data_IF_301257207582
#
_entry.id   IF_301257207582
#
_cell.length_a   1.000
_cell.length_b   1.000
_cell.length_c   1.000
_cell.angle_alpha   90.00
_cell.angle_beta   90.00
_cell.angle_gamma   90.00
#
_symmetry.space_group_name_H-M   'P 1'
#
loop_
_entity.id
_entity.type
_entity.pdbx_description
1 polymer ?
#
# COMPACT_ATOMS: atom_id res chain seq x y z
N UNK A 1 0.02 27.38 50.59
CA UNK A 1 -0.15 27.46 49.45
C UNK A 1 0.40 26.42 48.79
N UNK A 2 0.38 24.97 48.73
CA UNK A 2 1.03 23.94 48.05
C UNK A 2 0.80 24.13 46.17
N UNK A 3 1.59 24.59 45.68
CA UNK A 3 1.56 24.53 43.97
C UNK A 3 1.72 23.07 43.13
N UNK A 4 0.60 22.59 42.89
CA UNK A 4 0.36 21.33 42.21
C UNK A 4 1.02 22.46 40.92
N UNK A 5 2.02 21.62 40.12
CA UNK A 5 2.24 22.03 38.93
C UNK A 5 2.21 20.53 37.88
N UNK A 6 0.80 20.97 37.17
CA UNK A 6 0.55 19.66 36.48
C UNK A 6 1.51 19.23 35.29
N UNK A 7 2.18 18.77 35.15
CA UNK A 7 2.93 18.46 33.55
C UNK A 7 2.25 18.06 32.42
N UNK A 8 1.92 18.73 31.66
CA UNK A 8 1.00 18.43 30.41
C UNK A 8 2.07 17.59 29.32
N UNK A 9 1.52 16.45 29.01
CA UNK A 9 2.48 15.43 28.30
C UNK A 9 1.87 15.99 26.86
N UNK A 10 2.56 16.27 26.39
CA UNK A 10 2.37 16.39 24.92
C UNK A 10 2.94 15.61 24.02
N UNK A 11 2.26 14.41 23.55
CA UNK A 11 2.16 13.53 22.89
C UNK A 11 1.85 13.46 21.21
N UNK A 12 3.36 14.12 20.94
CA UNK A 12 3.76 14.29 19.20
C UNK A 12 3.50 12.47 18.60
N UNK A 13 2.45 12.75 18.04
CA UNK A 13 2.61 11.40 16.72
C UNK A 13 3.70 11.44 16.10
N UNK A 14 4.65 11.09 16.01
CA UNK A 14 5.68 11.55 15.05
C UNK A 14 5.34 10.10 13.86
N UNK A 15 4.14 10.67 13.03
CA UNK A 15 4.16 9.79 11.85
C UNK A 15 4.74 9.58 11.19
N UNK A 16 5.81 8.59 11.63
CA UNK A 16 6.97 7.63 10.93
C UNK A 16 6.95 7.12 9.29
N UNK A 17 6.67 8.07 8.41
CA UNK A 17 6.73 7.73 7.09
C UNK A 17 7.82 6.90 6.72
N UNK A 18 7.57 5.87 5.93
CA UNK A 18 8.93 5.35 5.03
C UNK A 18 9.63 6.48 3.79
N UNK A 19 11.07 6.29 4.00
CA UNK A 19 11.66 7.11 2.53
C UNK A 19 11.40 6.38 1.76
N UNK A 20 11.73 7.34 0.53
CA UNK A 20 12.25 6.53 -0.85
C UNK A 20 13.04 5.39 -0.88
N UNK A 21 13.46 5.06 -2.01
CA UNK A 21 14.36 4.18 -2.22
C UNK A 21 14.81 4.47 -3.86
N UNK A 22 15.76 4.37 -4.02
CA UNK A 22 16.72 4.38 -5.78
C UNK A 22 17.09 6.03 -5.73
N UNK A 23 17.11 6.63 -6.52
CA UNK A 23 17.21 7.83 -7.07
C UNK A 23 16.16 8.50 -6.94
N UNK A 24 15.85 9.17 -6.27
CA UNK A 24 14.64 10.34 -6.66
C UNK A 24 14.75 11.61 -6.67
N UNK A 25 16.13 12.06 -6.89
CA UNK A 25 17.11 13.57 -7.32
C UNK A 25 15.83 13.56 -8.32
N UNK A 26 15.21 15.37 -8.21
CA UNK A 26 14.79 16.13 -8.92
C UNK A 26 13.17 15.68 -9.37
N UNK A 27 12.25 14.87 -8.00
CA UNK A 27 11.36 14.84 -8.24
C UNK A 27 10.45 15.90 -7.51
N UNK A 28 9.65 16.67 -8.40
CA UNK A 28 8.32 17.71 -8.10
C UNK A 28 7.93 17.44 -6.74
N UNK A 29 8.01 18.69 -6.50
CA UNK A 29 7.64 19.27 -4.95
C UNK A 29 5.65 18.51 -4.82
N UNK A 30 5.23 18.41 -5.30
CA UNK A 30 3.79 18.01 -5.74
C UNK A 30 3.54 16.39 -5.40
N UNK A 31 4.98 15.88 -5.43
CA UNK A 31 4.74 14.00 -5.88
C UNK A 31 5.17 14.05 -4.29
N UNK A 32 3.91 12.71 -4.26
CA UNK A 32 4.19 11.85 -2.91
C UNK A 32 5.38 11.15 -2.77
N UNK A 33 6.21 11.28 -1.69
CA UNK A 33 7.49 10.74 -2.15
C UNK A 33 7.80 9.55 -0.25
N UNK A 34 6.69 9.53 0.32
CA UNK A 34 5.98 8.96 1.52
C UNK A 34 4.62 8.10 1.62
N UNK A 35 4.84 6.69 1.99
CA UNK A 35 3.43 6.37 2.09
C UNK A 35 3.16 6.21 3.31
N UNK A 36 1.99 6.06 3.82
CA UNK A 36 1.03 6.34 4.42
C UNK A 36 1.11 5.00 5.50
N UNK A 37 0.81 4.84 7.02
CA UNK A 37 0.79 3.76 7.71
C UNK A 37 -0.68 3.38 7.46
N UNK A 38 -0.57 1.89 8.02
CA UNK A 38 0.04 1.19 7.59
C UNK A 38 0.94 0.51 6.58
N UNK A 39 0.89 1.21 4.95
CA UNK A 39 1.37 0.79 4.35
C UNK A 39 2.93 0.92 4.03
N UNK A 40 3.51 1.44 4.37
CA UNK A 40 4.74 1.55 5.14
C UNK A 40 5.82 1.32 5.89
N UNK A 41 4.92 -0.25 6.19
CA UNK A 41 5.21 -1.63 7.16
C UNK A 41 5.80 -2.30 6.48
N UNK A 42 4.80 -2.63 5.17
CA UNK A 42 5.21 -3.86 4.22
C UNK A 42 5.25 -3.20 2.72
N UNK A 43 5.13 -2.04 2.02
CA UNK A 43 5.42 -1.32 1.18
C UNK A 43 6.60 -0.20 1.05
N UNK A 44 7.32 0.27 0.10
CA UNK A 44 7.97 1.03 -0.23
C UNK A 44 7.92 1.57 -1.21
N UNK A 45 8.18 3.51 -1.66
CA UNK A 45 8.07 3.89 -2.73
C UNK A 45 9.47 3.65 -3.07
N UNK A 46 9.40 3.32 -4.28
CA UNK A 46 10.87 2.94 -5.18
C UNK A 46 11.07 4.04 -6.35
N UNK A 47 11.75 4.83 -6.38
CA UNK A 47 12.05 5.72 -7.97
C UNK A 47 13.28 4.69 -9.03
N UNK A 48 12.36 4.62 -10.25
CA UNK A 48 12.66 3.74 -11.08
C UNK A 48 12.97 4.41 -12.29
N UNK A 49 14.13 3.64 -13.34
CA UNK A 49 13.93 4.42 -14.48
C UNK A 49 13.13 4.84 -15.32
N UNK A 50 12.10 4.33 -14.84
CA UNK A 50 10.91 4.19 -15.98
C UNK A 50 9.20 5.35 -14.97
N UNK A 51 9.53 5.54 -13.41
CA UNK A 51 8.56 6.47 -12.62
C UNK A 51 8.92 5.73 -11.21
N UNK A 52 8.01 6.42 -10.42
CA UNK A 52 8.06 5.98 -8.91
C UNK A 52 6.93 4.78 -9.34
N UNK A 53 7.21 3.98 -8.09
CA UNK A 53 6.37 2.90 -8.52
C UNK A 53 6.30 2.39 -6.65
N UNK A 54 4.87 1.75 -6.37
CA UNK A 54 4.93 1.21 -4.70
C UNK A 54 4.96 -0.35 -4.80
N UNK A 55 6.05 -0.82 -3.87
CA UNK A 55 6.51 -2.45 -4.17
C UNK A 55 6.70 -2.70 -2.70
N UNK A 56 7.13 -4.01 -2.70
CA UNK A 56 7.33 -4.46 -1.21
C UNK A 56 8.94 -3.65 -0.67
N UNK A 57 8.49 -3.51 0.58
CA UNK A 57 9.43 -3.15 1.52
C UNK A 57 11.13 -4.83 1.84
N UNK A 58 11.74 -4.17 2.07
CA UNK A 58 12.93 -5.25 2.92
C UNK A 58 12.12 -6.08 3.59
N UNK A 59 12.27 -6.98 3.62
CA UNK A 59 11.99 -8.14 4.95
C UNK A 59 10.64 -8.97 4.32
N UNK A 60 9.70 -8.22 3.52
CA UNK A 60 8.21 -8.27 2.81
C UNK A 60 8.06 -9.02 1.48
N UNK A 61 7.39 -9.58 0.69
CA UNK A 61 7.32 -9.89 -0.42
C UNK A 61 6.30 -9.74 -0.83
N UNK A 62 5.63 -8.86 -2.09
CA UNK A 62 4.38 -9.77 -2.57
C UNK A 62 4.33 -10.36 -4.21
N UNK A 63 3.74 -11.68 -4.06
CA UNK A 63 3.68 -12.19 -4.72
C UNK A 63 2.42 -12.55 -5.51
N UNK A 64 2.30 -12.70 -6.55
CA UNK A 64 0.74 -13.69 -7.06
C UNK A 64 0.82 -15.06 -6.76
N UNK A 65 -0.50 -15.33 -6.03
CA UNK A 65 -0.38 -16.97 -5.86
C UNK A 65 -0.09 -17.94 -7.61
N UNK A 66 0.90 -19.07 -6.82
CA UNK A 66 1.54 -19.96 -8.78
C UNK A 66 2.28 -19.15 -9.35
N UNK A 67 2.65 -17.52 -8.77
CA UNK A 67 3.43 -17.16 -10.33
C UNK A 67 4.51 -16.61 -9.22
N UNK A 68 5.74 -16.47 -10.10
CA UNK A 68 6.98 -15.56 -10.26
C UNK A 68 7.23 -14.20 -9.98
N UNK A 69 6.40 -13.83 -10.77
CA UNK A 69 6.25 -12.52 -11.07
C UNK A 69 5.87 -11.53 -9.41
N UNK A 70 6.85 -10.12 -9.54
CA UNK A 70 6.68 -9.43 -8.62
C UNK A 70 5.97 -8.70 -8.93
N UNK A 71 4.66 -8.11 -7.08
CA UNK A 71 3.93 -7.24 -7.60
C UNK A 71 4.24 -5.77 -7.65
N UNK A 72 4.17 -4.83 -7.69
CA UNK A 72 4.28 -3.28 -7.97
C UNK A 72 2.93 -2.92 -8.28
N UNK A 73 3.15 -1.28 -8.00
CA UNK A 73 1.86 -0.40 -8.23
C UNK A 73 2.50 0.78 -8.83
N UNK A 74 2.95 0.94 -10.52
CA UNK A 74 3.77 2.16 -10.96
C UNK A 74 2.71 2.97 -11.29
N UNK A 75 3.19 4.36 -10.70
CA UNK A 75 2.75 5.86 -11.37
C UNK A 75 2.33 5.91 -13.27
N UNK A 76 3.37 5.30 -14.06
CA UNK A 76 2.75 5.60 -15.48
C UNK A 76 1.30 4.57 -15.67
N UNK A 77 1.10 3.78 -15.15
CA UNK A 77 -0.37 3.04 -15.09
C UNK A 77 -0.49 2.43 -16.70
N UNK A 78 0.48 2.02 -17.44
CA UNK A 78 0.41 1.01 -18.45
C UNK A 78 0.54 -0.06 -18.72
N UNK A 79 -0.09 -0.61 -20.09
CA UNK A 79 -0.63 -1.94 -19.77
C UNK A 79 0.43 -2.77 -20.05
N UNK A 80 1.65 -2.19 -21.16
CA UNK A 80 2.96 -2.55 -21.59
C UNK A 80 3.91 -1.57 -21.72
N UNK A 81 5.00 -1.85 -22.07
CA UNK A 81 6.28 -0.71 -23.04
C UNK A 81 6.54 0.61 -22.14
N UNK A 82 6.60 0.61 -20.52
CA UNK A 82 6.61 1.74 -19.80
C UNK A 82 8.12 2.79 -20.68
N UNK A 83 7.47 4.27 -20.96
CA UNK A 83 8.71 4.82 -21.28
C UNK A 83 9.62 5.77 -19.92
N UNK A 84 11.10 5.94 -20.50
CA UNK A 84 11.64 5.83 -19.28
C UNK A 84 11.53 7.33 -18.78
N UNK A 85 10.74 7.75 -18.31
CA UNK A 85 10.47 9.07 -17.29
C UNK A 85 10.90 9.05 -15.83
N UNK A 86 11.67 8.55 -15.48
CA UNK A 86 12.43 8.77 -14.21
C UNK A 86 11.96 9.65 -13.57
N UNK A 87 11.86 10.21 -12.63
CA UNK A 87 11.50 11.19 -11.65
C UNK A 87 10.03 12.14 -12.20
N UNK A 88 9.65 12.14 -13.51
CA UNK A 88 8.95 12.73 -14.25
C UNK A 88 7.58 11.93 -14.70
N UNK A 89 7.38 10.63 -13.79
CA UNK A 89 6.17 9.98 -13.42
C UNK A 89 6.36 9.48 -12.30
N UNK A 90 5.30 9.59 -11.64
CA UNK A 90 5.34 9.96 -10.35
C UNK A 90 3.72 10.29 -9.80
N UNK A 91 3.25 9.64 -8.19
CA UNK A 91 2.14 9.53 -7.66
C UNK A 91 1.79 11.30 -6.90
N UNK A 92 0.56 11.74 -7.35
CA UNK A 92 0.31 12.69 -6.78
C UNK A 92 -0.50 12.99 -5.34
N UNK A 93 -0.97 11.48 -5.64
CA UNK A 93 -1.68 10.92 -4.45
C UNK A 93 -1.49 9.54 -3.95
N UNK A 94 -1.36 9.26 -2.71
CA UNK A 94 -1.73 8.11 -1.90
C UNK A 94 -2.35 7.41 -0.89
N UNK A 95 -3.55 7.56 -1.14
CA UNK A 95 -4.27 6.84 0.38
C UNK A 95 -4.53 5.90 0.73
N UNK A 96 -4.97 5.65 1.78
CA UNK A 96 -4.88 4.26 2.51
C UNK A 96 -6.26 4.69 3.52
N UNK A 97 -7.34 4.12 3.78
CA UNK A 97 -7.65 4.30 4.83
C UNK A 97 -8.74 2.81 5.22
N UNK A 98 -8.33 2.66 6.68
CA UNK A 98 -9.27 2.00 6.82
C UNK A 98 -10.50 1.67 6.67
N UNK A 99 -10.92 0.54 6.28
CA UNK A 99 -12.70 0.39 6.20
C UNK A 99 -13.11 0.13 7.28
N UNK A 100 -14.51 0.90 7.84
CA UNK A 100 -15.28 -0.37 8.98
C UNK A 100 -16.59 -0.89 8.36
N UNK A 101 -17.23 -1.36 9.21
CA UNK A 101 -18.62 -2.05 9.66
C UNK A 101 -19.20 -2.78 7.76
N UNK A 102 -20.31 -2.36 7.25
CA UNK A 102 -21.02 -2.75 6.15
C UNK A 102 -19.69 -3.10 4.65
N UNK A 103 -19.13 -2.13 4.48
CA UNK A 103 -17.78 -1.47 3.71
C UNK A 103 -17.01 -2.88 3.93
N UNK A 104 -16.32 -2.61 5.08
CA UNK A 104 -15.46 -4.01 5.54
C UNK A 104 -15.98 -5.36 5.18
N UNK A 105 -17.30 -5.54 5.47
CA UNK A 105 -17.86 -7.10 5.72
C UNK A 105 -17.98 -7.29 4.22
N UNK A 106 -18.59 -6.28 3.25
CA UNK A 106 -19.01 -6.94 1.88
C UNK A 106 -17.10 -6.88 1.19
N UNK A 107 -16.41 -6.39 1.30
CA UNK A 107 -15.40 -6.23 0.83
C UNK A 107 -14.32 -7.64 1.24
N UNK A 108 -14.62 -8.14 2.53
CA UNK A 108 -14.26 -9.59 3.10
C UNK A 108 -15.32 -10.66 2.05
N UNK A 109 -16.29 -10.08 2.03
CA UNK A 109 -17.20 -11.37 1.16
C UNK A 109 -16.41 -11.80 -0.35
N UNK A 110 -16.56 -10.45 -0.70
CA UNK A 110 -15.95 -10.47 -1.93
C UNK A 110 -14.21 -11.25 -2.09
N UNK A 111 -13.55 -10.80 -1.21
CA UNK A 111 -12.30 -11.11 -1.33
C UNK A 111 -12.46 -13.09 -0.79
N UNK A 112 -13.00 -13.14 -0.25
CA UNK A 112 -12.99 -14.93 0.46
C UNK A 112 -14.28 -15.80 -0.88
N UNK A 113 -14.30 -14.90 -2.04
CA UNK A 113 -14.95 -16.00 -2.75
C UNK A 113 -13.72 -16.77 -3.48
N UNK A 114 -13.50 -17.87 -3.69
CA UNK A 114 -12.96 -19.43 -4.05
C UNK A 114 -11.84 -19.29 -2.95
N UNK A 115 -11.95 -19.19 -1.51
CA UNK A 115 -11.85 -19.20 -0.70
C UNK A 115 -12.41 -20.44 0.83
N UNK A 116 -11.79 -21.48 1.47
CA UNK A 116 -12.92 -21.68 2.61
C UNK A 116 -12.81 -20.23 3.34
N UNK A 117 -14.23 -20.22 4.35
CA UNK A 117 -14.37 -19.29 4.83
C UNK A 117 -13.05 -19.08 6.15
N UNK A 118 -12.18 -18.13 6.50
CA UNK A 118 -11.60 -17.74 7.49
C UNK A 118 -12.51 -17.99 8.46
N UNK A 119 -11.57 -18.57 9.59
CA UNK A 119 -12.35 -18.46 11.31
C UNK A 119 -12.32 -16.60 11.79
N UNK A 120 -11.04 -16.48 11.12
CA UNK A 120 -10.43 -14.75 11.43
C UNK A 120 -11.08 -13.73 10.86
N UNK A 121 -11.22 -12.70 10.86
CA UNK A 121 -11.67 -11.63 10.40
C UNK A 121 -10.69 -10.53 9.54
N UNK A 122 -9.92 -10.29 8.94
CA UNK A 122 -9.11 -9.47 8.53
C UNK A 122 -9.56 -7.70 9.07
N UNK A 123 -8.62 -6.87 9.27
CA UNK A 123 -8.25 -5.94 9.41
C UNK A 123 -8.80 -5.52 7.63
N UNK A 124 -9.61 -4.51 6.72
CA UNK A 124 -9.19 -4.02 5.89
C UNK A 124 -9.09 -2.65 5.71
N UNK A 125 -7.84 -2.72 4.67
CA UNK A 125 -7.30 -1.15 4.25
C UNK A 125 -7.65 -0.70 2.22
N UNK A 126 -8.58 0.05 2.26
CA UNK A 126 -8.65 0.70 0.80
C UNK A 126 -7.30 1.77 0.50
N UNK A 127 -6.79 1.21 -0.75
CA UNK A 127 -5.90 2.06 -1.16
C UNK A 127 -6.19 2.61 -2.66
N UNK A 128 -5.82 4.15 -2.71
CA UNK A 128 -6.35 4.67 -3.70
C UNK A 128 -5.18 5.23 -3.59
N UNK A 129 -4.81 5.24 -5.18
CA UNK A 129 -3.36 6.28 -5.56
C UNK A 129 -3.97 6.93 -6.93
N UNK A 130 -3.58 8.32 -6.95
CA UNK A 130 -3.19 8.75 -8.28
C UNK A 130 -1.94 9.51 -8.97
N UNK A 131 -1.77 9.43 -10.36
CA UNK A 131 -0.19 10.26 -10.59
C UNK A 131 -0.63 10.92 -11.45
N UNK A 132 0.83 11.22 -11.70
CA UNK A 132 0.40 12.97 -12.33
C UNK A 132 0.19 12.76 -14.11
N UNK A 133 -0.08 11.85 -14.48
CA UNK A 133 -0.83 12.01 -15.52
C UNK A 133 -2.16 11.56 -15.52
N UNK A 134 -3.09 11.52 -14.60
CA UNK A 134 -4.53 12.03 -14.23
C UNK A 134 -4.95 10.46 -13.73
N UNK A 135 -4.23 9.39 -14.49
CA UNK A 135 -4.52 7.91 -13.98
C UNK A 135 -4.59 7.68 -12.96
N UNK A 136 -5.94 6.62 -12.52
CA UNK A 136 -6.17 6.03 -10.93
C UNK A 136 -6.00 4.79 -10.65
N UNK A 137 -5.91 4.47 -9.67
CA UNK A 137 -5.47 2.81 -9.27
C UNK A 137 -6.44 2.90 -7.59
N UNK A 138 -6.83 1.59 -7.78
CA UNK A 138 -7.52 1.42 -6.27
C UNK A 138 -7.37 -0.15 -6.00
N UNK A 139 -6.60 -0.14 -5.15
CA UNK A 139 -6.65 -1.64 -4.15
C UNK A 139 -7.39 -1.86 -3.11
N UNK A 140 -7.14 -3.41 -2.36
CA UNK A 140 -7.77 -3.29 -1.02
C UNK A 140 -6.82 -4.46 -0.53
N UNK A 141 -6.16 -3.99 0.95
CA UNK A 141 -5.36 -5.09 1.54
C UNK A 141 -6.12 -5.39 2.71
N UNK A 142 -5.67 -6.49 2.83
CA UNK A 142 -6.52 -7.95 3.73
C UNK A 142 -5.19 -8.08 4.73
N UNK A 143 -5.36 -7.93 6.44
CA UNK A 143 -4.31 -8.15 7.22
C UNK A 143 -5.41 -8.73 7.89
N UNK A 144 -4.72 -10.33 8.36
CA UNK A 144 -4.78 -11.11 8.93
C UNK A 144 -3.72 -11.19 10.32
N UNK A 145 -2.79 -10.65 10.49
CA UNK A 145 -1.70 -10.24 11.27
C UNK A 145 -0.32 -10.40 10.57
N UNK A 146 -0.29 -11.91 10.63
CA UNK A 146 0.81 -12.98 10.28
C UNK A 146 0.15 -13.30 8.80
N UNK A 147 -0.58 -13.24 8.39
CA UNK A 147 -0.76 -13.15 6.68
C UNK A 147 -1.58 -11.96 6.15
N UNK A 148 -0.93 -11.18 5.17
CA UNK A 148 -1.45 -10.34 4.49
C UNK A 148 -1.56 -10.13 3.09
N UNK A 149 -2.63 -9.75 2.57
CA UNK A 149 -3.40 -10.07 1.01
C UNK A 149 -3.46 -8.28 0.85
N UNK A 150 -3.43 -8.71 -0.88
CA UNK A 150 -4.36 -7.52 -1.71
C UNK A 150 -5.00 -7.52 -2.64
N UNK A 151 -5.77 -7.41 -3.34
CA UNK A 151 -6.65 -7.35 -4.58
C UNK A 151 -7.29 -5.76 -5.28
N UNK A 152 -7.53 -5.85 -6.43
CA UNK A 152 -7.44 -4.95 -7.70
C UNK A 152 -8.87 -4.76 -7.38
N UNK A 153 -9.48 -3.12 -6.86
CA UNK A 153 -10.88 -2.47 -7.15
C UNK A 153 -10.79 -1.25 -7.42
N UNK A 154 -10.35 -1.21 -8.81
CA UNK A 154 -10.46 -0.01 -10.16
C UNK A 154 -12.44 0.28 -10.39
N UNK A 155 -12.22 -0.80 -10.76
CA UNK A 155 -13.87 -0.68 -11.60
C UNK A 155 -15.01 -1.63 -10.22
N UNK A 156 -14.49 -1.54 -9.51
CA UNK A 156 -15.15 -2.94 -8.04
C UNK A 156 -13.95 -4.25 -8.31
N UNK A 157 -13.95 -4.45 -7.58
CA UNK A 157 -12.85 -5.81 -6.64
C UNK A 157 -13.33 -6.92 -7.72
N UNK A 158 -11.68 -7.29 -8.18
CA UNK A 158 -11.77 -8.45 -8.87
C UNK A 158 -10.85 -9.21 -7.95
N UNK A 159 -11.53 -10.99 -7.56
CA UNK A 159 -11.15 -11.46 -6.86
C UNK A 159 -10.28 -12.61 -7.75
N UNK A 160 -10.14 -12.41 -8.51
CA UNK A 160 -9.05 -12.76 -9.28
C UNK A 160 -7.86 -12.28 -9.19
N UNK A 161 -7.43 -11.10 -8.99
CA UNK A 161 -6.20 -10.20 -8.89
C UNK A 161 -5.96 -10.18 -7.85
N UNK A 162 -5.81 -11.15 -6.80
CA UNK A 162 -5.34 -11.31 -5.34
C UNK A 162 -3.89 -11.82 -5.43
N UNK A 163 -3.11 -11.07 -4.57
CA UNK A 163 -2.01 -11.41 -4.50
C UNK A 163 -1.44 -11.36 -2.78
N UNK A 164 -0.43 -12.01 -2.16
CA UNK A 164 -0.12 -12.14 -1.31
C UNK A 164 1.09 -11.49 -0.69
N UNK A 165 0.93 -10.84 0.91
CA UNK A 165 1.92 -9.93 1.17
C UNK A 165 2.73 -10.93 2.69
N UNK A 166 4.07 -11.26 2.28
CA UNK A 166 4.41 -11.99 3.15
C UNK A 166 5.64 -11.44 3.84
N UNK A 167 5.53 -12.22 5.11
CA UNK A 167 6.94 -11.65 6.28
C UNK A 167 7.66 -12.00 5.99
N UNK A 168 8.98 -12.15 5.61
CA UNK A 168 9.96 -13.38 5.55
C UNK A 168 10.67 -13.39 6.79
N UNK A 169 10.39 -12.18 7.46
CA UNK A 169 11.19 -12.68 9.12
C UNK A 169 10.37 -13.55 9.80
N UNK A 170 8.93 -14.19 9.49
CA UNK A 170 8.17 -14.84 10.27
C UNK A 170 8.07 -16.39 9.04
N UNK A 171 8.27 -17.98 9.74
CA UNK A 171 8.94 -18.98 9.02
C UNK A 171 7.31 -18.92 8.70
N UNK A 172 7.11 -19.35 6.95
CA UNK A 172 5.85 -19.71 6.26
C UNK A 172 5.59 -20.79 7.56
#
# INVERSE_FOLDING_TARGET
MKSFISLLFIFFSFNLYASTVGDCTGTPDEAVTKLPEPLNKWGQLVCTPYGHIISNKEGWIWSNPGSYSPVMIPSQMVQSNPEPLGNKSYFTKIQLVKLNGTEASNSIKVFEKGFDKSEQSPTVYSLQVASISGKELAFQFFDYGNSKWGMWCNNGCDPNSKFMLLNMAEKP
#
